data_IF_496614467129
#
_entry.id   IF_496614467129
#
_cell.length_a   1.000
_cell.length_b   1.000
_cell.length_c   1.000
_cell.angle_alpha   90.00
_cell.angle_beta   90.00
_cell.angle_gamma   90.00
#
_symmetry.space_group_name_H-M   'P 1'
#
loop_
_entity.id
_entity.type
_entity.pdbx_description
1 polymer ?
#
# COMPACT_ATOMS: atom_id res chain seq x y z
N UNK A 1 -8.77 -0.85 -13.38
CA UNK A 1 -9.67 -1.01 -12.12
C UNK A 1 -8.46 -1.14 -11.20
N UNK A 2 -8.51 -0.22 -9.76
CA UNK A 2 -7.19 -0.26 -9.26
C UNK A 2 -7.91 -1.39 -8.21
N UNK A 3 -6.55 -2.20 -7.92
CA UNK A 3 -6.90 -3.87 -7.01
C UNK A 3 -5.53 -3.86 -6.09
N UNK A 4 -5.89 -4.17 -4.55
CA UNK A 4 -4.72 -4.95 -4.29
C UNK A 4 -4.83 -6.34 -4.47
N UNK A 5 -3.64 -7.27 -5.47
CA UNK A 5 -3.43 -8.74 -5.21
C UNK A 5 -3.17 -9.02 -4.35
N UNK A 6 -4.37 -9.69 -3.06
CA UNK A 6 -3.67 -11.04 -2.27
C UNK A 6 -2.54 -11.31 -2.11
N UNK A 7 -1.95 -11.41 -3.27
CA UNK A 7 -0.84 -12.67 -3.48
C UNK A 7 0.56 -11.83 -3.14
N UNK A 8 0.27 -10.53 -3.84
CA UNK A 8 1.36 -9.72 -3.43
C UNK A 8 1.65 -9.06 -2.02
N UNK A 9 0.67 -9.34 -1.18
CA UNK A 9 0.41 -9.00 0.36
C UNK A 9 0.95 -9.96 1.08
N UNK A 10 1.04 -11.52 0.71
CA UNK A 10 1.74 -12.37 0.87
C UNK A 10 2.72 -12.77 1.17
N UNK A 11 3.29 -12.58 -0.14
CA UNK A 11 4.63 -12.07 -0.17
C UNK A 11 5.54 -11.16 0.53
N UNK A 12 5.22 -10.15 0.66
CA UNK A 12 5.54 -8.39 1.29
C UNK A 12 5.45 -8.72 2.81
N UNK A 13 4.57 -9.99 3.48
CA UNK A 13 4.54 -10.34 4.67
C UNK A 13 5.99 -11.13 4.94
N UNK A 14 6.12 -12.19 4.03
CA UNK A 14 7.25 -13.04 4.02
C UNK A 14 8.50 -12.33 4.08
N UNK A 15 8.36 -11.62 3.41
CA UNK A 15 9.64 -10.47 3.13
C UNK A 15 9.80 -9.77 4.60
N UNK A 16 9.22 -9.21 5.10
CA UNK A 16 9.19 -8.41 6.39
C UNK A 16 9.52 -9.56 7.90
N UNK A 17 9.08 -10.65 7.26
CA UNK A 17 9.09 -11.36 8.51
C UNK A 17 10.60 -12.43 8.55
N UNK A 18 11.66 -12.01 7.48
CA UNK A 18 12.84 -12.44 7.03
C UNK A 18 13.60 -11.25 7.41
N UNK A 19 13.32 -10.25 7.28
CA UNK A 19 14.27 -9.08 7.94
C UNK A 19 14.75 -9.40 9.33
N UNK A 20 16.32 -9.59 9.65
CA UNK A 20 16.82 -9.51 11.14
C UNK A 20 16.83 -8.18 11.59
N UNK A 21 16.72 -7.32 11.53
CA UNK A 21 16.37 -5.81 11.81
C UNK A 21 15.26 -5.82 12.41
N UNK A 22 14.77 -5.89 13.82
CA UNK A 22 13.00 -6.15 13.93
C UNK A 22 12.34 -4.36 13.79
N UNK A 23 13.61 -3.67 13.77
CA UNK A 23 13.15 -1.97 13.95
C UNK A 23 12.82 -1.90 12.75
N UNK A 24 13.67 -1.68 11.67
CA UNK A 24 13.44 -2.17 10.21
C UNK A 24 12.33 -2.54 9.74
N UNK A 25 12.09 -3.66 10.12
CA UNK A 25 10.93 -4.44 9.71
C UNK A 25 9.88 -4.27 10.21
N UNK A 26 9.48 -3.38 11.23
CA UNK A 26 8.00 -3.14 12.19
C UNK A 26 7.82 -1.69 11.27
N UNK A 27 9.15 -0.63 11.20
CA UNK A 27 8.87 0.14 10.53
C UNK A 27 8.18 0.27 9.10
N UNK A 28 9.22 -0.33 8.19
CA UNK A 28 8.29 -0.94 6.98
C UNK A 28 6.98 -1.45 6.75
N UNK A 29 6.46 -2.39 7.88
CA UNK A 29 5.18 -2.77 8.36
C UNK A 29 4.31 -1.71 8.23
N UNK A 30 4.72 -0.75 8.88
CA UNK A 30 3.97 0.53 9.42
C UNK A 30 3.50 1.12 8.15
N UNK A 31 4.64 1.56 7.91
CA UNK A 31 4.91 2.42 6.39
C UNK A 31 3.50 1.69 5.15
N UNK A 32 4.19 0.57 4.98
CA UNK A 32 3.38 -0.51 4.49
C UNK A 32 1.72 -0.63 4.70
N UNK A 33 1.32 -0.69 5.59
CA UNK A 33 -0.19 -0.76 6.41
C UNK A 33 -0.87 1.05 6.19
N UNK A 34 -0.40 1.94 6.74
CA UNK A 34 -0.54 2.98 6.51
C UNK A 34 -0.80 3.28 5.22
N UNK A 35 -0.02 3.05 4.13
CA UNK A 35 -0.25 3.24 2.77
C UNK A 35 -1.59 2.38 2.40
N UNK A 36 -1.65 1.29 2.14
CA UNK A 36 -2.47 0.21 1.67
C UNK A 36 -3.47 0.79 2.74
N UNK A 37 -4.05 1.35 3.62
CA UNK A 37 -4.97 1.62 4.61
C UNK A 37 -5.41 2.87 3.51
N UNK A 38 -4.70 3.87 3.35
CA UNK A 38 -5.49 4.84 2.38
C UNK A 38 -5.97 4.46 0.84
N UNK A 39 -5.29 3.70 0.29
CA UNK A 39 -5.69 3.30 -1.10
C UNK A 39 -7.02 2.42 -0.60
N UNK A 40 -7.04 1.45 0.45
CA UNK A 40 -8.28 0.68 0.70
C UNK A 40 -9.57 2.08 0.81
N UNK A 41 -9.39 2.82 1.54
CA UNK A 41 -10.23 3.52 1.71
C UNK A 41 -10.92 4.27 0.58
N UNK A 42 -10.19 4.87 -0.44
CA UNK A 42 -10.20 5.56 -1.54
C UNK A 42 -10.98 4.35 -2.34
N UNK A 43 -10.52 3.61 -2.53
CA UNK A 43 -10.96 2.10 -3.05
C UNK A 43 -12.80 1.76 -3.00
N UNK A 44 -13.03 1.85 -1.13
CA UNK A 44 -14.41 1.51 -0.50
C UNK A 44 -14.90 2.46 0.03
N UNK A 45 -14.25 3.69 -0.05
CA UNK A 45 -15.17 4.93 0.73
C UNK A 45 -15.36 5.96 -0.72
N UNK A 46 -16.45 5.94 -1.76
CA UNK A 46 -16.70 6.59 -2.64
C UNK A 46 -17.44 8.04 -1.95
N UNK A 47 -16.32 9.13 -1.61
CA UNK A 47 -16.77 10.63 -1.09
C UNK A 47 -17.87 11.02 -2.17
N UNK A 48 -18.84 11.23 -1.83
CA UNK A 48 -19.89 11.95 -3.11
C UNK A 48 -19.54 13.08 -3.40
N UNK A 49 -18.68 14.08 -2.41
CA UNK A 49 -18.06 15.20 -2.77
C UNK A 49 -16.86 15.31 -3.76
N UNK A 50 -16.53 14.34 -4.11
CA UNK A 50 -15.55 14.48 -4.49
C UNK A 50 -15.55 13.62 -6.44
N UNK A 51 -15.02 14.03 -7.45
CA UNK A 51 -15.42 14.41 -8.93
C UNK A 51 -14.73 12.82 -9.16
N UNK A 52 -15.61 11.99 -10.00
CA UNK A 52 -15.02 10.78 -10.86
C UNK A 52 -13.19 11.47 -10.92
N UNK A 53 -13.38 11.87 -11.34
CA UNK A 53 -11.44 12.51 -12.14
C UNK A 53 -11.03 12.61 -10.55
N UNK A 54 -11.14 13.27 -9.66
CA UNK A 54 -10.68 13.59 -8.52
C UNK A 54 -10.47 12.61 -7.49
N UNK A 55 -11.52 11.48 -7.89
CA UNK A 55 -10.97 10.02 -7.03
C UNK A 55 -10.26 9.10 -7.63
N UNK A 56 -10.28 9.00 -8.87
CA UNK A 56 -9.06 8.34 -9.85
C UNK A 56 -7.83 8.71 -9.81
N UNK A 57 -7.61 10.10 -9.89
CA UNK A 57 -6.25 10.49 -9.93
C UNK A 57 -5.55 10.32 -8.14
N UNK A 58 -6.73 10.52 -7.06
CA UNK A 58 -6.29 10.06 -5.51
C UNK A 58 -6.55 8.82 -5.80
N UNK A 59 -6.54 8.01 -6.04
CA UNK A 59 -6.23 6.38 -6.24
C UNK A 59 -4.94 5.83 -6.94
N UNK A 60 -4.87 6.57 -7.90
CA UNK A 60 -3.58 6.30 -8.82
C UNK A 60 -2.09 6.81 -8.34
N UNK A 61 -2.59 7.79 -7.40
CA UNK A 61 -1.29 8.26 -6.73
C UNK A 61 -1.51 7.62 -5.38
N UNK A 62 -2.36 6.98 -4.34
CA UNK A 62 -2.10 6.10 -3.21
C UNK A 62 -1.39 4.58 -3.91
N UNK A 63 -2.05 4.44 -5.21
CA UNK A 63 -1.09 3.38 -6.09
C UNK A 63 0.23 3.02 -5.65
N UNK A 64 0.95 4.56 -6.62
CA UNK A 64 1.92 5.06 -6.77
C UNK A 64 2.82 4.49 -5.02
N UNK A 65 2.01 4.89 -4.16
CA UNK A 65 3.17 5.25 -2.50
C UNK A 65 2.91 3.53 -2.17
N UNK A 66 1.71 2.55 -2.53
CA UNK A 66 1.76 1.55 -2.39
C UNK A 66 3.04 0.92 -2.89
N UNK A 67 2.97 1.07 -4.29
CA UNK A 67 3.72 0.54 -5.37
C UNK A 67 5.41 0.90 -4.79
N UNK A 68 5.47 2.10 -4.61
CA UNK A 68 6.63 2.36 -4.09
C UNK A 68 7.57 1.87 -2.68
N UNK A 69 6.77 1.73 -1.76
CA UNK A 69 6.89 0.76 -0.20
C UNK A 69 7.21 -0.92 -0.74
N UNK A 70 6.56 -1.15 -1.44
CA UNK A 70 6.63 -2.69 -1.56
C UNK A 70 7.81 -2.83 -2.49
N UNK A 71 8.07 -1.95 -3.50
CA UNK A 71 9.37 -2.02 -4.37
C UNK A 71 10.45 -2.05 -2.96
N UNK A 72 10.76 -1.07 -2.00
CA UNK A 72 11.55 -1.01 -1.13
C UNK A 72 11.27 -2.13 -0.03
N UNK A 73 10.65 -2.63 0.14
CA UNK A 73 10.93 -3.77 0.36
C UNK A 73 11.12 -5.20 0.12
N UNK A 74 10.86 -5.10 -1.60
CA UNK A 74 11.62 -6.01 -2.24
C UNK A 74 13.07 -5.83 -2.49
N UNK A 75 13.59 -5.10 -2.63
CA UNK A 75 14.77 -4.58 -2.71
C UNK A 75 15.71 -4.64 -1.63
N UNK A 76 14.93 -5.41 -0.10
CA UNK A 76 15.96 -5.13 1.07
C UNK A 76 16.16 -7.15 0.84
#
# INVERSE_FOLDING_TARGET
>A
MVKIENVELDKIMEKLELIEDEQLAVSLLKEFNDKTKVLGQLITNKDPNLSHSDWEKLCLDAKKDVDSIVKKIEEI
#
